data_IF_353917550934
#
_entry.id   IF_353917550934
#
_cell.length_a   1.000
_cell.length_b   1.000
_cell.length_c   1.000
_cell.angle_alpha   90.00
_cell.angle_beta   90.00
_cell.angle_gamma   90.00
#
_symmetry.space_group_name_H-M   'P 1'
#
loop_
_entity.id
_entity.type
_entity.pdbx_description
1 polymer ?
#
# COMPACT_ATOMS: atom_id res chain seq x y z
N UNK A 1 21.86 40.89 -107.87
CA UNK A 1 21.48 39.44 -106.51
C UNK A 1 21.66 39.14 -105.31
N UNK A 2 20.94 39.99 -104.98
CA UNK A 2 21.04 39.33 -103.21
C UNK A 2 19.37 39.10 -102.66
N UNK A 3 19.26 38.43 -102.28
CA UNK A 3 17.59 37.79 -101.63
C UNK A 3 17.79 38.26 -100.30
N UNK A 4 17.21 39.41 -99.51
CA UNK A 4 17.21 39.61 -98.42
C UNK A 4 15.83 38.83 -97.94
N UNK A 5 16.22 38.14 -96.68
CA UNK A 5 14.81 37.52 -96.37
C UNK A 5 14.40 38.21 -94.73
N UNK A 6 13.28 38.63 -94.63
CA UNK A 6 12.78 39.69 -93.91
C UNK A 6 12.22 38.31 -92.66
N UNK A 7 13.10 38.53 -91.40
CA UNK A 7 12.81 38.13 -90.04
C UNK A 7 11.34 38.71 -89.54
N UNK A 8 10.19 37.76 -89.63
CA UNK A 8 8.84 37.75 -89.40
C UNK A 8 9.23 38.21 -87.74
N UNK A 9 8.83 39.18 -86.82
CA UNK A 9 8.84 38.87 -85.33
C UNK A 9 7.32 38.70 -85.06
N UNK A 10 7.01 37.43 -84.02
CA UNK A 10 6.10 37.39 -83.26
C UNK A 10 6.16 38.24 -82.59
N UNK A 11 5.72 38.92 -82.42
CA UNK A 11 5.64 39.29 -80.87
C UNK A 11 4.06 38.88 -80.18
N UNK A 12 4.18 38.30 -79.18
CA UNK A 12 3.45 37.16 -77.93
C UNK A 12 3.11 38.38 -77.26
N UNK A 13 1.97 39.06 -77.31
CA UNK A 13 0.97 39.81 -76.07
C UNK A 13 0.46 38.78 -75.16
N UNK A 14 1.44 38.63 -74.23
CA UNK A 14 1.15 38.09 -72.61
C UNK A 14 -0.10 39.06 -72.15
N UNK A 15 -1.30 39.20 -72.09
CA UNK A 15 -1.89 39.03 -71.34
C UNK A 15 -1.54 39.34 -70.10
N UNK A 16 -2.20 40.69 -69.27
CA UNK A 16 -2.15 40.63 -67.62
C UNK A 16 -2.73 39.48 -67.32
N UNK A 17 -1.72 38.52 -66.13
CA UNK A 17 -2.41 37.93 -65.22
C UNK A 17 -2.86 38.32 -63.98
N UNK A 18 -4.55 38.58 -63.97
CA UNK A 18 -5.21 39.24 -62.76
C UNK A 18 -4.11 39.04 -61.63
N UNK A 19 -4.21 40.03 -60.84
CA UNK A 19 -3.36 39.74 -59.84
C UNK A 19 -4.50 39.43 -58.38
N UNK A 20 -5.58 38.81 -58.62
CA UNK A 20 -6.53 38.40 -58.03
C UNK A 20 -6.81 37.75 -56.76
N UNK A 21 -5.10 37.07 -56.55
CA UNK A 21 -5.45 36.09 -55.23
C UNK A 21 -5.30 36.92 -54.12
N UNK A 22 -6.54 37.06 -53.46
CA UNK A 22 -6.49 37.77 -52.17
C UNK A 22 -5.73 36.68 -51.48
N UNK A 23 -4.34 37.01 -51.20
CA UNK A 23 -3.73 36.67 -49.68
C UNK A 23 -4.52 36.88 -48.79
N UNK A 24 -5.70 35.75 -47.99
CA UNK A 24 -5.49 35.83 -46.91
C UNK A 24 -4.65 36.66 -45.99
N UNK A 25 -4.89 37.84 -44.90
CA UNK A 25 -4.31 38.07 -44.04
C UNK A 25 -3.66 36.71 -43.02
N UNK A 26 -2.29 36.60 -43.13
CA UNK A 26 -1.65 35.93 -42.19
C UNK A 26 -2.22 35.21 -40.75
N UNK A 27 -2.74 36.63 -40.42
CA UNK A 27 -3.63 36.61 -38.82
C UNK A 27 -4.59 36.22 -39.17
N UNK A 28 -5.35 35.80 -39.97
CA UNK A 28 -6.51 35.06 -40.12
C UNK A 28 -6.75 33.60 -40.22
N UNK A 29 -5.30 33.12 -40.88
CA UNK A 29 -4.73 31.83 -40.58
C UNK A 29 -4.12 31.34 -39.15
N UNK A 30 -3.34 32.43 -38.73
CA UNK A 30 -3.18 32.07 -37.52
C UNK A 30 -4.35 31.98 -36.42
N UNK A 31 -5.41 32.90 -36.47
CA UNK A 31 -6.50 32.68 -35.68
C UNK A 31 -7.52 31.15 -36.33
N UNK A 32 -7.43 30.98 -36.89
CA UNK A 32 -8.10 29.65 -37.76
C UNK A 32 -7.55 28.55 -37.08
N UNK A 33 -6.22 28.06 -36.44
CA UNK A 33 -5.56 27.43 -36.22
C UNK A 33 -5.52 27.26 -34.35
N UNK A 34 -5.92 27.97 -33.76
CA UNK A 34 -6.80 27.85 -32.56
C UNK A 34 -7.43 26.69 -32.24
N UNK A 35 -7.28 25.72 -32.28
CA UNK A 35 -8.32 24.57 -31.70
C UNK A 35 -8.33 24.47 -30.10
N UNK A 36 -9.64 24.59 -30.05
CA UNK A 36 -10.00 24.52 -28.90
C UNK A 36 -9.54 23.87 -27.84
N UNK A 37 -8.85 23.80 -26.68
CA UNK A 37 -8.29 22.20 -26.15
C UNK A 37 -9.45 21.70 -25.54
N UNK A 38 -9.70 20.48 -25.97
CA UNK A 38 -10.53 19.64 -26.02
C UNK A 38 -10.52 19.51 -24.38
N UNK A 39 -12.18 19.31 -24.07
CA UNK A 39 -12.48 18.59 -22.55
C UNK A 39 -11.54 18.38 -21.58
N UNK A 40 -11.04 17.27 -22.12
CA UNK A 40 -10.03 16.82 -21.28
C UNK A 40 -8.59 17.45 -21.48
N UNK A 41 -7.83 18.13 -22.22
CA UNK A 41 -7.12 19.03 -21.77
C UNK A 41 -7.08 20.21 -20.96
N UNK A 42 -8.41 20.26 -20.54
CA UNK A 42 -8.85 21.25 -19.62
C UNK A 42 -8.67 20.20 -18.03
N UNK A 43 -8.77 19.58 -17.96
CA UNK A 43 -8.44 18.45 -16.63
C UNK A 43 -7.51 18.29 -16.01
N UNK A 44 -7.14 18.96 -14.76
CA UNK A 44 -6.38 18.86 -14.10
C UNK A 44 -5.94 17.72 -13.55
N UNK A 45 -5.18 16.85 -14.73
CA UNK A 45 -5.05 15.10 -14.19
C UNK A 45 -3.84 14.93 -12.87
N UNK A 46 -2.62 16.19 -12.69
CA UNK A 46 -2.25 15.78 -11.56
C UNK A 46 -3.07 16.24 -10.14
N UNK A 47 -4.20 17.28 -10.33
CA UNK A 47 -5.10 16.80 -8.81
C UNK A 47 -5.55 15.77 -9.04
N UNK A 48 -6.46 15.28 -10.18
CA UNK A 48 -7.24 14.22 -10.23
C UNK A 48 -6.89 13.00 -9.40
N UNK A 49 -5.20 13.01 -10.21
CA UNK A 49 -4.40 11.73 -9.34
C UNK A 49 -3.86 12.02 -8.07
N UNK A 50 -3.66 13.06 -7.76
CA UNK A 50 -3.38 13.05 -6.30
C UNK A 50 -4.85 12.76 -5.35
N UNK A 51 -5.85 13.14 -5.41
CA UNK A 51 -7.07 13.33 -4.85
C UNK A 51 -7.35 11.50 -5.05
N UNK A 52 -7.06 10.69 -5.82
CA UNK A 52 -7.57 9.69 -6.12
C UNK A 52 -6.09 8.65 -4.90
N UNK A 53 -5.09 9.21 -5.25
CA UNK A 53 -3.59 8.64 -4.31
C UNK A 53 -4.14 8.80 -3.19
N UNK A 54 -4.54 10.01 -2.67
CA UNK A 54 -4.83 10.35 -1.34
C UNK A 54 -6.49 9.85 -0.69
N UNK A 55 -7.22 9.88 -1.40
CA UNK A 55 -8.65 8.65 -0.69
C UNK A 55 -8.11 7.31 -1.20
N UNK A 56 -7.52 6.94 -1.69
CA UNK A 56 -6.83 5.29 -1.49
C UNK A 56 -6.13 5.18 -0.40
N UNK A 57 -5.28 6.21 0.54
CA UNK A 57 -4.54 6.15 1.49
C UNK A 57 -5.51 6.05 2.42
N UNK A 58 -6.44 7.03 2.62
CA UNK A 58 -7.51 7.62 3.85
C UNK A 58 -8.59 5.83 3.50
N UNK A 59 -8.93 5.61 2.33
CA UNK A 59 -9.57 4.27 2.65
C UNK A 59 -9.07 2.95 3.52
N UNK A 60 -7.73 2.89 2.79
CA UNK A 60 -6.94 1.88 3.57
C UNK A 60 -6.57 1.91 4.73
N UNK A 61 -6.55 3.23 5.87
CA UNK A 61 -6.66 3.22 6.96
C UNK A 61 -7.94 3.13 7.37
N UNK A 62 -8.97 3.86 6.76
CA UNK A 62 -10.29 3.72 7.51
C UNK A 62 -10.21 1.79 7.39
N UNK A 63 -10.60 1.32 6.41
CA UNK A 63 -10.13 -0.70 6.52
C UNK A 63 -9.64 -1.07 7.51
N UNK A 64 -8.07 -0.33 7.66
CA UNK A 64 -7.46 -1.28 8.56
C UNK A 64 -7.95 -0.65 9.87
N UNK A 65 -8.36 0.11 10.05
CA UNK A 65 -8.73 0.52 11.44
C UNK A 65 -10.16 -0.30 11.89
N UNK A 66 -11.13 -0.26 11.22
CA UNK A 66 -12.34 -1.29 11.10
C UNK A 66 -12.21 -2.17 11.44
N UNK A 67 -11.25 -2.75 10.49
CA UNK A 67 -10.86 -4.57 10.55
C UNK A 67 -10.42 -4.68 12.11
N UNK A 68 -9.20 -3.99 12.44
CA UNK A 68 -8.95 -4.30 13.78
C UNK A 68 -9.81 -4.33 14.79
N UNK A 69 -10.69 -3.29 14.68
CA UNK A 69 -11.79 -2.94 15.59
C UNK A 69 -12.25 -3.89 15.90
N UNK A 70 -13.54 -4.77 14.65
CA UNK A 70 -14.18 -5.80 14.11
C UNK A 70 -13.59 -6.57 15.27
N UNK A 71 -12.54 -6.98 14.48
CA UNK A 71 -11.83 -8.30 15.27
C UNK A 71 -11.57 -8.17 16.61
N UNK A 72 -10.43 -7.20 17.13
CA UNK A 72 -10.58 -6.67 18.75
C UNK A 72 -11.83 -7.39 19.54
N UNK A 73 -12.99 -6.66 19.15
CA UNK A 73 -14.32 -6.97 19.28
C UNK A 73 -14.46 -8.55 19.44
N UNK A 74 -14.46 -9.26 18.34
CA UNK A 74 -15.03 -10.77 18.29
C UNK A 74 -14.00 -11.30 19.07
N UNK A 75 -12.93 -11.30 19.47
CA UNK A 75 -12.06 -11.48 20.33
C UNK A 75 -12.01 -11.40 21.78
N UNK A 76 -13.00 -9.98 22.00
CA UNK A 76 -12.70 -9.95 23.37
C UNK A 76 -14.64 -10.35 23.70
N UNK A 77 -15.59 -10.14 23.30
CA UNK A 77 -17.23 -11.07 23.01
C UNK A 77 -16.74 -12.41 23.47
N UNK A 78 -17.30 -12.16 24.70
CA UNK A 78 -17.39 -14.04 25.78
C UNK A 78 -16.26 -14.49 25.60
N UNK A 79 -14.65 -13.65 26.06
CA UNK A 79 -13.73 -13.92 26.30
C UNK A 79 -13.68 -13.73 27.44
N UNK A 80 -12.87 -14.93 28.23
CA UNK A 80 -12.82 -14.90 29.87
C UNK A 80 -11.20 -14.91 30.49
N UNK A 81 -11.41 -13.85 31.26
CA UNK A 81 -9.87 -13.27 31.68
C UNK A 81 -9.43 -14.36 32.99
N UNK A 82 -8.32 -15.43 32.25
CA UNK A 82 -7.46 -15.73 33.11
C UNK A 82 -6.38 -15.86 33.86
N UNK A 83 -5.17 -14.68 33.71
CA UNK A 83 -4.14 -13.95 34.37
C UNK A 83 -4.19 -12.67 33.99
N UNK A 84 -3.49 -11.91 34.85
CA UNK A 84 -2.64 -10.78 34.27
C UNK A 84 -0.82 -10.41 34.24
N UNK A 85 -0.19 -10.43 33.62
CA UNK A 85 1.01 -10.19 34.26
C UNK A 85 1.25 -8.59 33.81
N UNK A 86 1.64 -8.05 34.70
CA UNK A 86 1.84 -6.67 34.86
C UNK A 86 0.65 -5.62 34.26
N UNK A 87 1.09 -4.87 33.47
CA UNK A 87 0.13 -4.63 32.33
C UNK A 87 -1.08 -5.10 31.25
N UNK A 88 -0.22 -6.63 30.70
CA UNK A 88 -0.78 -7.42 29.91
C UNK A 88 -2.28 -8.95 30.33
N UNK A 89 -3.22 -8.57 29.80
CA UNK A 89 -4.75 -9.65 30.76
C UNK A 89 -4.41 -10.55 29.13
N UNK A 90 -4.67 -11.42 30.17
CA UNK A 90 -4.48 -13.08 29.43
C UNK A 90 -5.77 -13.75 29.29
N UNK A 91 -5.98 -13.75 28.09
CA UNK A 91 -7.66 -13.73 27.96
C UNK A 91 -7.50 -15.33 27.11
N UNK A 92 -8.89 -16.20 27.86
CA UNK A 92 -8.97 -17.37 26.74
C UNK A 92 -10.75 -16.93 25.65
N UNK A 93 -10.40 -17.08 24.29
CA UNK A 93 -11.49 -17.07 23.73
C UNK A 93 -11.87 -18.40 22.60
N UNK A 94 -12.79 -18.28 22.39
CA UNK A 94 -13.16 -19.77 21.04
C UNK A 94 -13.20 -18.57 19.78
N UNK A 95 -13.00 -17.51 19.47
CA UNK A 95 -12.51 -16.96 18.13
C UNK A 95 -11.27 -17.14 17.63
N UNK A 96 -10.64 -18.01 17.84
CA UNK A 96 -9.41 -18.37 17.80
C UNK A 96 -8.79 -19.78 17.97
N UNK A 97 -7.72 -20.29 17.16
CA UNK A 97 -7.37 -21.57 16.89
C UNK A 97 -6.03 -21.54 17.53
N UNK A 98 -5.03 -20.54 17.54
CA UNK A 98 -3.89 -20.30 18.07
C UNK A 98 -3.42 -19.15 18.79
N UNK A 99 -2.31 -18.59 20.15
CA UNK A 99 -2.50 -17.68 20.74
C UNK A 99 -2.12 -16.66 20.15
N UNK A 100 -2.08 -15.23 20.22
CA UNK A 100 -2.25 -13.68 19.99
C UNK A 100 -2.07 -12.91 20.50
N UNK A 101 -1.39 -12.24 20.51
CA UNK A 101 -0.91 -11.00 20.90
C UNK A 101 -1.70 -9.66 20.08
N UNK A 102 -2.72 -9.22 20.62
CA UNK A 102 -3.11 -7.98 20.44
C UNK A 102 -3.31 -6.29 21.17
N UNK A 103 -3.59 -5.05 20.87
CA UNK A 103 -3.79 -3.89 21.47
C UNK A 103 -1.92 -3.96 21.71
N UNK A 104 -1.78 -1.69 21.60
CA UNK A 104 -0.66 -1.37 21.92
C UNK A 104 -0.86 -0.88 23.83
N UNK A 105 -1.97 -0.08 24.05
CA UNK A 105 -2.39 0.51 24.95
C UNK A 105 -3.04 -0.08 25.70
N UNK A 106 -4.24 -1.15 25.48
CA UNK A 106 -4.82 -2.39 26.12
C UNK A 106 -4.49 -3.69 25.73
N UNK A 107 -2.80 -3.64 26.42
CA UNK A 107 -2.30 -5.48 25.98
C UNK A 107 -3.40 -6.19 26.38
N UNK A 108 -3.21 -7.10 25.21
CA UNK A 108 -3.97 -8.27 24.87
C UNK A 108 -3.13 -9.53 25.16
N UNK A 109 -3.29 -11.00 25.33
CA UNK A 109 -2.75 -12.23 24.61
C UNK A 109 -4.17 -12.67 24.91
N UNK A 110 -4.69 -13.83 23.63
CA UNK A 110 -5.60 -14.44 23.82
C UNK A 110 -5.15 -15.69 23.39
N UNK A 111 -5.94 -16.33 24.04
CA UNK A 111 -5.52 -18.24 23.90
C UNK A 111 -6.77 -18.40 23.64
N UNK A 112 -6.84 -19.65 22.81
CA UNK A 112 -7.81 -20.65 22.49
C UNK A 112 -8.38 -21.07 23.62
N UNK A 113 -9.80 -21.48 23.43
CA UNK A 113 -10.74 -21.43 24.97
C UNK A 113 -10.15 -23.03 24.94
N UNK A 114 -9.95 -23.13 26.43
CA UNK A 114 -9.30 -24.50 26.92
C UNK A 114 -7.97 -25.35 26.42
N UNK A 115 -7.07 -24.00 26.35
CA UNK A 115 -5.57 -24.14 25.62
C UNK A 115 -4.92 -23.98 27.31
N UNK A 116 -4.95 -23.73 28.12
CA UNK A 116 -4.16 -23.82 29.60
C UNK A 116 -4.39 -25.52 30.20
N UNK A 117 -5.88 -26.40 30.09
CA UNK A 117 -6.08 -27.75 30.48
C UNK A 117 -5.34 -28.37 29.41
N UNK A 118 -5.71 -28.45 28.21
CA UNK A 118 -4.81 -29.64 27.31
C UNK A 118 -3.79 -29.55 27.15
N UNK A 119 -2.59 -27.95 26.39
CA UNK A 119 -2.11 -28.21 26.53
C UNK A 119 -0.96 -28.59 28.03
N UNK A 120 0.30 -29.03 26.91
CA UNK A 120 1.13 -29.28 28.34
C UNK A 120 2.09 -28.41 28.66
N UNK A 121 2.37 -28.47 30.12
CA UNK A 121 3.14 -26.98 30.66
C UNK A 121 4.30 -26.16 29.70
N UNK A 122 5.37 -26.83 29.03
CA UNK A 122 6.29 -26.80 28.71
C UNK A 122 5.46 -25.77 26.96
N UNK A 123 4.69 -26.55 26.74
CA UNK A 123 4.34 -25.48 25.18
C UNK A 123 3.36 -24.80 25.80
N UNK A 124 2.73 -24.21 26.46
CA UNK A 124 1.66 -23.51 27.09
C UNK A 124 2.48 -22.14 27.77
N UNK A 125 3.79 -22.65 28.37
CA UNK A 125 5.04 -21.35 28.91
C UNK A 125 5.51 -21.06 27.57
N UNK A 126 6.02 -21.54 26.66
CA UNK A 126 6.72 -20.91 25.45
C UNK A 126 5.83 -20.65 24.55
N UNK A 127 3.94 -20.31 24.25
CA UNK A 127 3.20 -19.73 23.59
C UNK A 127 3.46 -18.86 24.23
N UNK A 128 2.56 -18.37 25.58
CA UNK A 128 2.61 -17.71 26.39
C UNK A 128 3.65 -16.34 26.14
N UNK A 129 4.79 -16.99 26.70
CA UNK A 129 6.22 -16.18 26.26
C UNK A 129 6.17 -15.58 24.71
N UNK A 130 6.18 -16.30 23.96
CA UNK A 130 6.41 -15.94 22.76
C UNK A 130 5.11 -14.85 22.36
N UNK A 131 4.12 -14.87 22.98
CA UNK A 131 3.34 -13.96 22.42
C UNK A 131 3.14 -12.55 23.48
N UNK A 132 4.19 -13.05 24.36
CA UNK A 132 4.58 -11.31 25.50
C UNK A 132 5.64 -10.58 25.12
N UNK A 133 6.40 -11.46 24.37
CA UNK A 133 7.47 -10.85 23.57
C UNK A 133 7.33 -9.78 22.47
N UNK A 134 5.79 -9.97 22.32
CA UNK A 134 5.90 -8.83 21.37
C UNK A 134 5.02 -7.70 21.82
N UNK A 135 4.39 -8.03 22.99
CA UNK A 135 4.27 -6.87 23.83
C UNK A 135 5.83 -6.26 24.09
N UNK A 136 6.44 -7.07 24.82
CA UNK A 136 7.70 -6.46 24.99
C UNK A 136 8.79 -5.46 24.46
N UNK A 137 8.84 -6.28 23.05
CA UNK A 137 9.51 -5.91 21.99
C UNK A 137 8.63 -4.97 21.53
N UNK A 138 7.33 -4.02 21.65
CA UNK A 138 6.79 -3.21 21.00
C UNK A 138 6.73 -3.45 19.49
N UNK A 139 6.37 -4.79 19.17
CA UNK A 139 6.59 -5.32 17.65
C UNK A 139 5.01 -4.54 17.31
N UNK A 140 4.16 -4.74 18.31
CA UNK A 140 2.53 -4.22 17.85
C UNK A 140 2.62 -2.77 17.55
N UNK A 141 3.49 -1.73 18.44
CA UNK A 141 3.37 -0.30 17.97
C UNK A 141 4.26 -0.19 16.85
N UNK A 142 5.23 -0.95 16.28
CA UNK A 142 5.84 -0.63 15.05
C UNK A 142 5.11 -0.96 14.13
N UNK A 143 4.14 -1.93 13.80
CA UNK A 143 3.10 -2.34 12.67
C UNK A 143 2.13 -1.05 13.12
N UNK A 144 1.83 -0.69 13.80
CA UNK A 144 0.51 0.72 13.79
C UNK A 144 1.36 1.64 13.37
N UNK A 145 2.68 1.81 13.79
CA UNK A 145 3.23 3.09 13.11
C UNK A 145 3.49 3.49 11.85
N UNK A 146 3.84 1.97 11.44
CA UNK A 146 4.49 1.87 10.02
C UNK A 146 3.36 2.16 9.07
N UNK A 147 2.05 1.67 9.34
CA UNK A 147 0.48 2.22 8.97
C UNK A 147 0.30 2.97 7.60
N UNK A 148 0.65 4.53 8.57
CA UNK A 148 0.55 5.44 7.41
C UNK A 148 1.53 5.27 5.91
N UNK A 149 2.54 4.56 6.12
CA UNK A 149 3.82 4.26 5.07
C UNK A 149 3.01 3.98 4.09
N UNK A 150 2.39 2.42 4.69
CA UNK A 150 1.42 1.53 3.95
C UNK A 150 0.45 1.85 2.98
N UNK A 151 -0.05 3.21 3.73
CA UNK A 151 -1.64 3.86 3.10
C UNK A 151 -0.88 4.50 2.02
N UNK A 152 0.14 4.99 2.24
CA UNK A 152 1.00 5.97 0.77
C UNK A 152 1.22 4.76 -0.19
N UNK A 153 1.30 4.00 0.07
CA UNK A 153 1.97 2.92 -1.18
C UNK A 153 0.71 1.66 -1.34
N UNK A 154 -0.68 2.06 -0.65
CA UNK A 154 -1.44 1.26 -1.03
C UNK A 154 -1.93 0.50 -2.03
N UNK A 155 -1.27 1.01 -3.53
CA UNK A 155 -1.13 0.69 -4.57
C UNK A 155 -0.16 -0.65 -4.94
N UNK A 156 0.97 -0.45 -4.57
CA UNK A 156 2.47 -0.86 -4.77
C UNK A 156 2.72 -1.77 -4.26
N UNK A 157 2.72 -3.11 -5.38
CA UNK A 157 3.20 -4.69 -4.70
C UNK A 157 4.20 -4.61 -3.82
N UNK A 158 5.44 -3.87 -3.73
CA UNK A 158 6.83 -4.03 -3.40
C UNK A 158 6.49 -3.36 -1.67
N UNK A 159 5.52 -2.70 -1.53
CA UNK A 159 5.02 -2.22 -0.11
C UNK A 159 4.72 -3.51 0.47
N UNK A 160 3.84 -4.16 -0.09
CA UNK A 160 3.15 -5.41 -0.13
C UNK A 160 3.82 -6.29 0.31
N UNK A 161 5.17 -6.63 -0.35
CA UNK A 161 5.83 -7.36 0.19
C UNK A 161 7.10 -7.25 1.68
N UNK A 162 7.10 -5.99 1.38
CA UNK A 162 8.26 -5.08 2.38
C UNK A 162 7.02 -5.37 3.47
N UNK A 163 6.12 -5.49 3.82
CA UNK A 163 5.22 -5.78 4.84
C UNK A 163 5.62 -6.78 5.13
N UNK A 164 5.26 -7.98 4.54
CA UNK A 164 5.66 -9.10 4.65
C UNK A 164 6.88 -9.70 5.46
N UNK A 165 7.93 -8.95 4.43
CA UNK A 165 9.48 -9.13 5.27
C UNK A 165 9.29 -8.71 6.71
N UNK A 166 8.52 -7.26 7.15
CA UNK A 166 8.53 -7.13 8.45
C UNK A 166 8.23 -7.82 9.41
N UNK A 167 6.80 -8.47 8.86
CA UNK A 167 6.03 -9.09 9.82
C UNK A 167 6.85 -10.50 9.70
N UNK A 168 7.73 -11.02 9.21
CA UNK A 168 8.50 -12.34 9.08
C UNK A 168 9.58 -11.87 9.54
N UNK A 169 10.43 -11.00 10.01
CA UNK A 169 11.16 -10.40 10.69
C UNK A 169 10.99 -10.53 11.88
N UNK A 170 9.94 -9.99 12.40
CA UNK A 170 9.47 -9.47 13.39
C UNK A 170 9.13 -10.69 14.41
N UNK A 171 8.78 -11.75 13.86
CA UNK A 171 8.24 -13.25 13.96
C UNK A 171 9.91 -14.05 14.77
N UNK A 172 10.56 -13.87 13.08
CA UNK A 172 12.15 -14.29 13.48
C UNK A 172 12.68 -13.91 14.93
N UNK A 173 12.70 -12.46 15.34
CA UNK A 173 13.08 -11.81 16.11
C UNK A 173 12.50 -12.34 17.26
N UNK A 174 10.91 -12.17 17.68
CA UNK A 174 10.76 -13.07 18.70
C UNK A 174 10.69 -14.14 19.09
N UNK A 175 11.20 -14.87 18.32
CA UNK A 175 11.51 -16.46 18.55
C UNK A 175 13.09 -16.27 19.10
N UNK A 176 13.82 -15.61 18.67
CA UNK A 176 15.17 -15.89 19.38
C UNK A 176 14.83 -15.02 20.90
N UNK A 177 14.87 -14.17 20.74
CA UNK A 177 14.23 -13.78 22.35
C UNK A 177 13.56 -14.49 23.58
N UNK A 178 12.70 -15.40 23.04
CA UNK A 178 11.74 -16.25 23.84
C UNK A 178 13.09 -17.50 23.72
N UNK A 179 14.11 -18.01 23.19
CA UNK A 179 14.87 -18.77 23.13
C UNK A 179 17.01 -18.28 23.89
N UNK A 180 16.77 -16.92 23.74
CA UNK A 180 17.75 -15.75 24.92
C UNK A 180 17.78 -16.90 26.02
N UNK A 181 19.16 -17.24 26.59
CA UNK A 181 18.81 -17.78 27.62
C UNK A 181 18.21 -19.50 28.19
N UNK A 182 17.90 -20.07 26.81
CA UNK A 182 17.10 -20.78 27.08
C UNK A 182 18.74 -22.09 27.18
N UNK A 183 18.15 -23.21 27.67
CA UNK A 183 19.03 -24.42 27.74
C UNK A 183 18.64 -25.23 25.89
N UNK A 184 19.62 -25.65 25.60
CA UNK A 184 20.22 -26.50 24.42
C UNK A 184 19.02 -27.64 24.44
N UNK A 185 18.49 -28.32 25.46
CA UNK A 185 17.13 -28.68 25.27
C UNK A 185 15.87 -28.38 25.20
N UNK A 186 15.23 -27.44 25.94
CA UNK A 186 14.30 -26.41 25.64
C UNK A 186 14.28 -25.69 24.40
N UNK A 187 15.56 -25.47 23.89
CA UNK A 187 15.56 -24.55 22.45
C UNK A 187 14.68 -25.64 21.53
N UNK A 188 15.75 -27.12 21.60
CA UNK A 188 15.18 -28.11 20.62
C UNK A 188 13.67 -28.71 21.11
N UNK A 189 12.75 -28.09 22.02
CA UNK A 189 11.75 -28.51 22.19
C UNK A 189 10.91 -27.73 21.55
N UNK A 190 11.07 -26.26 21.70
CA UNK A 190 10.54 -25.10 21.18
C UNK A 190 10.70 -25.15 19.55
N UNK A 191 11.71 -25.76 18.66
CA UNK A 191 11.76 -25.78 17.73
C UNK A 191 11.05 -26.63 16.96
N UNK A 192 10.77 -27.91 17.84
CA UNK A 192 10.02 -28.70 16.83
C UNK A 192 8.02 -28.25 17.79
N UNK A 193 8.10 -27.09 18.45
CA UNK A 193 6.74 -26.78 18.27
C UNK A 193 6.18 -25.59 17.13
N UNK A 194 6.96 -25.07 16.84
CA UNK A 194 7.31 -24.36 15.66
C UNK A 194 7.26 -24.96 14.35
N UNK A 195 7.82 -26.14 13.80
CA UNK A 195 8.11 -26.70 12.88
C UNK A 195 7.07 -27.30 12.06
#
# INVERSE_FOLDING_TARGET
SSATAGQATLAVEVAPVADGAAALPMAQVAAAAQVEPGLLAQVPWLTVALCVWLAGAVLFLVWRTVTYRMMRDQLLNGSRLVARSGTVRIVETRAITAPLAFGVFDKVVALPWGFLAEADSETSDFAIAHEMEHHAGSDLLALIALQPLFALHWFNPIGWAGWRAVRADQEAFCDARVMAGRTRAERASYGRLIA
#
